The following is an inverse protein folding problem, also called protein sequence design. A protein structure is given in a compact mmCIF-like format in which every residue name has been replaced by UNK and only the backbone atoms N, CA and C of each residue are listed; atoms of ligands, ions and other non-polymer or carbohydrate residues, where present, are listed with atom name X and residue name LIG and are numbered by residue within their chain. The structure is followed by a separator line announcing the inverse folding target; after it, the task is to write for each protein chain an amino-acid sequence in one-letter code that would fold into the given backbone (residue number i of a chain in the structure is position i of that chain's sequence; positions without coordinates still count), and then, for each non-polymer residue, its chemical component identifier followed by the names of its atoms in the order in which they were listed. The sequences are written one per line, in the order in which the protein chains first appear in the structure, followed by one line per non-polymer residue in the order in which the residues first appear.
data_IF_653771073856
#
_entry.id   IF_653771073856
#
_cell.length_a   1.000
_cell.length_b   1.000
_cell.length_c   1.000
_cell.angle_alpha   90.00
_cell.angle_beta   90.00
_cell.angle_gamma   90.00
#
_symmetry.space_group_name_H-M   'P 1'
#
loop_
_entity.id
_entity.type
_entity.pdbx_description
1 polymer ?
#
# COMPACT_ATOMS: atom_id res chain seq x y z
N UNK A 1 10.47 -8.67 -5.82
CA UNK A 1 10.31 -9.09 -7.15
C UNK A 1 10.86 -10.25 -7.77
N UNK A 2 10.30 -11.17 -8.33
CA UNK A 2 10.90 -12.22 -8.95
C UNK A 2 11.95 -12.04 -9.71
N UNK A 3 12.81 -12.78 -10.59
CA UNK A 3 13.38 -12.94 -11.09
C UNK A 3 13.29 -12.19 -12.69
N UNK A 4 11.32 -12.28 -13.02
CA UNK A 4 10.95 -11.65 -14.35
C UNK A 4 10.47 -10.12 -14.25
N UNK A 5 11.11 -9.64 -12.87
CA UNK A 5 10.36 -8.52 -12.21
C UNK A 5 9.08 -8.29 -11.95
N UNK A 6 8.16 -9.28 -11.84
CA UNK A 6 6.37 -9.64 -11.47
C UNK A 6 6.89 -9.61 -10.27
N UNK A 7 5.23 -9.41 -9.46
CA UNK A 7 4.59 -9.22 -8.05
C UNK A 7 4.64 -10.89 -8.05
N UNK A 8 5.16 -11.46 -7.09
CA UNK A 8 5.02 -12.68 -6.46
C UNK A 8 4.10 -12.74 -5.12
N UNK A 9 3.24 -13.80 -4.95
CA UNK A 9 1.92 -13.42 -4.15
C UNK A 9 2.58 -14.31 -3.07
N UNK A 10 2.68 -13.72 -1.62
CA UNK A 10 3.21 -14.11 -0.89
C UNK A 10 2.54 -15.26 0.11
N UNK A 11 1.35 -14.85 -0.02
CA UNK A 11 0.18 -15.45 0.82
C UNK A 11 -1.23 -14.42 0.23
N UNK A 12 -2.45 -15.16 0.48
CA UNK A 12 -3.95 -14.71 0.18
C UNK A 12 -4.24 -15.46 1.63
N UNK A 13 -5.47 -14.23 1.74
CA UNK A 13 -6.91 -14.78 2.78
C UNK A 13 -8.15 -14.40 1.75
N UNK A 14 -9.17 -15.11 2.23
CA UNK A 14 -10.13 -15.41 2.16
C UNK A 14 -10.93 -15.20 3.18
N UNK A 15 -11.79 -13.93 2.86
CA UNK A 15 -12.62 -13.61 3.92
C UNK A 15 -14.13 -13.21 3.74
N UNK A 16 -15.14 -13.12 4.87
CA UNK A 16 -16.61 -12.46 3.87
C UNK A 16 -16.60 -11.41 4.09
N UNK A 17 -15.97 -10.54 4.82
CA UNK A 17 -15.64 -8.87 4.45
C UNK A 17 -14.77 -8.48 5.07
N UNK A 18 -14.32 -7.30 4.25
CA UNK A 18 -12.49 -6.09 4.71
C UNK A 18 -13.09 -5.66 5.54
N UNK A 19 -12.81 -5.77 7.28
CA UNK A 19 -13.09 -6.05 8.30
C UNK A 19 -12.30 -5.63 9.01
N UNK A 20 -11.97 -4.85 10.63
CA UNK A 20 -10.69 -5.00 10.96
C UNK A 20 -10.57 -6.30 11.47
N UNK A 21 -11.59 -7.38 11.66
CA UNK A 21 -10.95 -7.84 12.21
C UNK A 21 -10.61 -9.13 11.27
N UNK A 22 -11.12 -9.16 9.79
CA UNK A 22 -10.69 -9.87 9.24
C UNK A 22 -9.02 -9.27 8.61
N UNK A 23 -8.35 -8.36 8.42
CA UNK A 23 -7.41 -8.13 8.04
C UNK A 23 -6.72 -8.27 9.17
N UNK A 24 -6.89 -8.18 10.58
CA UNK A 24 -6.16 -8.36 11.86
C UNK A 24 -5.78 -10.04 11.78
N UNK A 25 -6.84 -10.39 11.53
CA UNK A 25 -6.62 -12.43 11.72
C UNK A 25 -5.60 -12.96 9.98
N UNK A 26 -5.63 -11.77 9.18
CA UNK A 26 -4.64 -12.46 7.95
C UNK A 26 -3.34 -11.72 8.07
N UNK A 27 -3.14 -10.37 8.93
CA UNK A 27 -1.66 -10.13 9.57
C UNK A 27 -1.17 -10.80 10.79
N UNK A 28 -2.02 -11.36 11.41
CA UNK A 28 -1.38 -12.28 12.51
C UNK A 28 -0.63 -13.49 11.46
N UNK A 29 -1.43 -14.16 10.59
CA UNK A 29 -1.21 -15.49 10.02
C UNK A 29 0.45 -15.08 8.82
N UNK A 30 0.28 -13.68 8.52
CA UNK A 30 1.56 -13.01 7.81
C UNK A 30 2.59 -12.89 8.87
N UNK A 31 2.19 -12.50 9.71
CA UNK A 31 3.32 -12.47 11.29
C UNK A 31 3.82 -13.67 11.85
N UNK A 32 2.69 -14.80 11.91
CA UNK A 32 3.49 -16.09 11.98
C UNK A 32 4.71 -17.07 11.58
N UNK A 33 4.37 -16.39 9.97
CA UNK A 33 5.43 -16.27 8.78
C UNK A 33 6.14 -15.72 8.48
N UNK A 34 6.61 -14.72 9.06
CA UNK A 34 7.48 -13.75 8.67
C UNK A 34 8.36 -13.52 9.81
N UNK A 35 7.27 -13.27 10.66
CA UNK A 35 8.30 -12.52 12.08
C UNK A 35 8.47 -11.08 11.97
N UNK A 36 8.89 -10.63 12.52
CA UNK A 36 9.72 -9.36 12.72
C UNK A 36 10.78 -8.82 11.70
N UNK A 37 10.05 -8.01 10.97
CA UNK A 37 11.46 -7.51 9.61
C UNK A 37 11.49 -6.02 9.66
N UNK A 38 12.93 -5.86 10.29
CA UNK A 38 13.52 -4.34 10.19
C UNK A 38 13.22 -3.77 8.71
N UNK A 39 12.70 -2.54 8.95
CA UNK A 39 12.98 -2.17 7.69
C UNK A 39 11.49 -2.59 7.04
N UNK A 40 10.72 -3.30 7.24
CA UNK A 40 9.15 -3.36 6.70
C UNK A 40 8.34 -2.50 6.09
N UNK A 41 7.87 -2.34 4.80
CA UNK A 41 6.78 -1.34 4.48
C UNK A 41 6.09 -1.67 3.66
N UNK A 42 4.82 -1.81 4.18
CA UNK A 42 3.31 -2.38 3.78
C UNK A 42 3.06 -1.23 2.64
N UNK A 43 2.40 -1.52 1.21
CA UNK A 43 1.81 -0.75 0.98
C UNK A 43 0.54 -0.73 0.37
N UNK A 44 -0.72 -0.50 1.36
CA UNK A 44 -1.92 -0.98 1.32
C UNK A 44 -2.90 0.01 0.46
N UNK A 45 -4.29 -0.44 0.14
CA UNK A 45 -4.97 0.09 -0.27
C UNK A 45 -5.91 1.08 0.61
N UNK A 46 -6.56 2.39 0.40
CA UNK A 46 -6.77 3.49 1.26
C UNK A 46 -8.31 2.74 2.27
N UNK A 47 -7.81 2.07 3.17
CA UNK A 47 -8.59 1.64 4.20
C UNK A 47 -7.94 2.16 5.32
N UNK A 48 -8.91 2.59 6.30
CA UNK A 48 -8.53 2.72 7.58
C UNK A 48 -8.43 1.37 8.73
N UNK A 49 -9.06 0.52 8.07
CA UNK A 49 -9.01 -0.79 8.51
C UNK A 49 -8.12 -1.52 8.64
N UNK A 50 -6.80 -1.29 7.73
CA UNK A 50 -5.94 -2.23 7.04
C UNK A 50 -4.31 -1.11 8.04
N UNK A 51 -4.26 -0.22 8.25
CA UNK A 51 -4.24 0.66 8.98
C UNK A 51 -3.60 0.66 10.51
N UNK A 52 -5.07 0.14 11.47
CA UNK A 52 -4.62 -0.18 12.16
C UNK A 52 -4.72 -1.26 12.39
N UNK A 53 -5.00 -2.31 11.90
CA UNK A 53 -4.72 -4.04 11.82
C UNK A 53 -2.59 -3.98 11.98
N UNK A 54 -2.51 -3.55 10.38
CA UNK A 54 -1.07 -3.19 11.13
C UNK A 54 -0.31 -2.62 11.78
N UNK A 55 -0.67 -1.55 12.77
CA UNK A 55 -0.32 -0.83 13.57
C UNK A 55 -0.32 -2.19 14.98
N UNK A 56 -1.45 -2.74 14.99
CA UNK A 56 -1.85 -3.60 15.97
C UNK A 56 -0.67 -4.54 16.00
N UNK A 57 -0.35 -5.30 14.60
CA UNK A 57 0.25 -6.69 14.21
C UNK A 57 1.87 -6.63 14.01
N UNK A 58 1.88 -5.55 13.62
CA UNK A 58 3.27 -4.90 13.03
C UNK A 58 3.93 -3.76 12.78
N UNK A 59 4.33 -3.34 14.85
CA UNK A 59 3.82 -2.18 15.09
C UNK A 59 5.24 -1.02 14.89
N UNK A 60 6.40 -1.70 13.97
CA UNK A 60 7.26 -1.25 13.82
C UNK A 60 7.22 -1.13 12.38
N UNK A 61 6.65 -1.51 11.51
CA UNK A 61 6.10 -1.72 10.27
C UNK A 61 5.88 -0.04 9.79
N UNK A 62 6.76 0.21 8.73
CA UNK A 62 6.32 1.45 8.22
C UNK A 62 4.85 1.41 6.90
N UNK A 63 4.19 2.16 7.09
CA UNK A 63 2.91 1.53 5.45
C UNK A 63 2.81 2.77 4.66
N UNK A 64 2.38 2.80 4.12
CA UNK A 64 1.71 3.32 2.80
C UNK A 64 0.67 3.44 1.64
N UNK A 65 0.38 4.26 0.99
CA UNK A 65 -0.86 4.31 0.16
C UNK A 65 -0.31 3.55 -1.17
N UNK A 66 -1.02 2.58 -1.81
CA UNK A 66 -0.68 2.14 -2.94
C UNK A 66 -1.14 3.40 -4.03
N UNK A 67 -0.39 3.87 -4.46
CA UNK A 67 -0.46 4.84 -5.70
C UNK A 67 -1.29 4.44 -7.25
N UNK A 68 -1.12 3.12 -7.48
CA UNK A 68 -1.98 2.45 -8.55
C UNK A 68 -3.87 2.82 -7.74
N UNK A 69 -3.83 2.42 -6.27
CA UNK A 69 -5.62 2.31 -6.09
C UNK A 69 -5.89 3.60 -5.78
N UNK A 70 -4.87 4.62 -5.53
CA UNK A 70 -4.95 5.66 -5.06
C UNK A 70 -5.98 6.96 -6.40
N UNK A 71 -5.14 6.76 -7.76
CA UNK A 71 -5.64 7.00 -9.21
C UNK A 71 -6.43 6.65 -9.44
N UNK A 72 -7.00 5.06 -9.27
CA UNK A 72 -7.79 4.04 -9.49
C UNK A 72 -9.33 5.31 -8.30
N UNK A 73 -9.35 5.19 -7.47
CA UNK A 73 -10.32 6.16 -6.57
C UNK A 73 -10.48 7.36 -6.93
N UNK A 74 -9.38 8.56 -7.23
CA UNK A 74 -9.35 9.65 -7.58
C UNK A 74 -10.38 9.89 -8.94
N UNK A 75 -9.63 8.65 -9.99
CA UNK A 75 -10.71 8.71 -11.39
C UNK A 75 -12.10 8.37 -11.31
N UNK A 76 -12.40 7.64 -10.86
CA UNK A 76 -13.58 6.94 -10.30
C UNK A 76 -14.28 8.06 -10.02
N UNK A 77 -14.10 8.46 -8.73
CA UNK A 77 -14.86 9.98 -8.09
C UNK A 77 -14.52 10.88 -8.78
N UNK A 78 -13.91 11.34 -9.19
CA UNK A 78 -13.59 12.89 -10.07
C UNK A 78 -13.63 12.96 -11.36
N UNK A 79 -13.95 11.90 -11.87
CA UNK A 79 -13.57 11.36 -13.37
C UNK A 79 -14.15 12.19 -14.32
N UNK A 80 -13.62 13.99 -14.57
CA UNK A 80 -13.32 14.41 -15.61
C UNK A 80 -11.77 14.02 -16.34
N UNK A 81 -11.66 13.52 -17.91
CA UNK A 81 -10.35 13.70 -18.02
C UNK A 81 -9.41 12.39 -17.58
N UNK A 82 -9.88 11.15 -17.46
CA UNK A 82 -9.02 9.94 -16.94
C UNK A 82 -7.42 10.05 -17.21
N UNK A 83 -7.02 10.21 -18.74
CA UNK A 83 -5.84 10.23 -19.20
C UNK A 83 -5.03 11.64 -18.53
N UNK A 84 -5.36 12.39 -18.65
CA UNK A 84 -4.77 13.88 -17.82
C UNK A 84 -4.53 13.76 -16.20
N UNK A 85 -5.93 13.20 -16.04
CA UNK A 85 -5.44 13.20 -14.50
C UNK A 85 -4.11 12.18 -13.83
N UNK A 86 -4.30 10.73 -14.52
CA UNK A 86 -3.58 9.82 -14.97
C UNK A 86 -1.79 10.06 -14.84
N UNK A 87 -1.89 10.82 -15.81
CA UNK A 87 -0.57 11.41 -15.96
C UNK A 87 -0.05 12.65 -14.94
N UNK A 88 -0.85 13.35 -14.55
CA UNK A 88 -0.38 14.18 -13.79
C UNK A 88 -0.21 13.81 -12.13
N UNK A 89 -0.83 13.04 -11.96
CA UNK A 89 -0.89 12.02 -10.65
C UNK A 89 0.54 11.34 -10.31
N UNK A 90 0.84 10.90 -11.46
CA UNK A 90 2.12 9.99 -11.93
C UNK A 90 3.08 11.20 -11.69
N UNK A 91 3.50 12.25 -12.53
CA UNK A 91 4.22 13.24 -12.18
C UNK A 91 4.61 13.66 -10.92
N UNK A 92 3.63 13.75 -10.25
CA UNK A 92 3.27 14.17 -9.13
C UNK A 92 3.77 13.33 -7.82
N UNK A 93 3.55 12.09 -8.50
CA UNK A 93 4.53 11.01 -7.02
C UNK A 93 5.71 10.64 -7.09
N UNK A 94 6.14 11.13 -8.54
CA UNK A 94 7.63 11.34 -8.67
C UNK A 94 8.13 12.31 -8.33
N UNK A 95 7.81 13.54 -7.89
CA UNK A 95 8.14 14.82 -7.54
C UNK A 95 9.03 14.43 -6.72
N UNK A 96 10.18 14.87 -6.90
CA UNK A 96 11.33 15.23 -5.43
C UNK A 96 11.04 16.44 -4.53
N UNK A 97 10.77 15.88 -3.23
CA UNK A 97 10.75 17.52 -2.19
C UNK A 97 11.91 18.42 -2.70
N UNK A 98 12.05 19.62 -2.50
CA UNK A 98 12.77 20.88 -2.71
C UNK A 98 14.34 20.21 -1.98
N UNK A 99 13.81 19.57 -1.03
CA UNK A 99 15.02 19.31 0.14
C UNK A 99 15.79 18.53 0.20
N UNK A 100 15.15 17.03 -0.60
CA UNK A 100 15.67 15.95 -1.13
C UNK A 100 16.31 16.55 -2.43
N UNK A 101 16.29 17.30 -3.16
CA UNK A 101 16.73 17.39 -4.64
C UNK A 101 17.97 18.03 -4.48
N UNK A 102 18.03 19.42 -3.07
CA UNK A 102 19.63 20.01 -3.02
C UNK A 102 20.67 19.35 -2.44
N UNK A 103 20.30 17.89 -2.00
CA UNK A 103 21.56 16.87 -1.75
C UNK A 103 22.14 15.69 -2.56
N UNK A 104 21.68 16.09 -3.91
CA UNK A 104 22.88 15.49 -4.83
C UNK A 104 22.67 17.14 -5.87
#
# INVERSE_FOLDING_TARGET
MDGNNQILPIGYGICPKETMDSWTWFLEKLHECIGDVEGLTMVIDRAPTIAVSIKNVFPNAQHGLCGFHLIGNIVHTFGKNKQKTTILFWNLVRAYKITEFQFY
#
